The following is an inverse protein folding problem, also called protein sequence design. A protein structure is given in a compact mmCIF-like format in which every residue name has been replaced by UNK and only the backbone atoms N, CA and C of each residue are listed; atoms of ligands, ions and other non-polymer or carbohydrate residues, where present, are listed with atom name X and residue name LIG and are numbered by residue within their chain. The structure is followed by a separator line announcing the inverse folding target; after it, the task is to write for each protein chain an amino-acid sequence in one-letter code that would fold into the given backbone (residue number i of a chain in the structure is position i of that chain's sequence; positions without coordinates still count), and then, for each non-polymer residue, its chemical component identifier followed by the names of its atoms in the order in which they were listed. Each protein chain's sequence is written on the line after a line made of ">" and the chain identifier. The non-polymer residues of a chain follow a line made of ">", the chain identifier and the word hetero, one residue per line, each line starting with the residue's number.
data_IF_325401493461
#
_entry.id   IF_325401493461
#
_cell.length_a   1.000
_cell.length_b   1.000
_cell.length_c   1.000
_cell.angle_alpha   90.00
_cell.angle_beta   90.00
_cell.angle_gamma   90.00
#
_symmetry.space_group_name_H-M   'P 1'
#
loop_
_entity.id
_entity.type
_entity.pdbx_description
1 polymer ?
#
# COMPACT_ATOMS: atom_id res chain seq x y z
N UNK A 1 -4.91 12.44 12.70
CA UNK A 1 -4.80 12.47 11.54
C UNK A 1 -4.82 10.42 11.06
N UNK A 2 -6.00 9.72 10.59
CA UNK A 2 -5.41 8.24 10.16
C UNK A 2 -6.32 8.37 8.74
N UNK A 3 -5.70 8.61 7.81
CA UNK A 3 -6.34 8.59 6.55
C UNK A 3 -6.12 7.36 6.22
N UNK A 4 -5.28 6.52 6.26
CA UNK A 4 -4.66 5.12 5.94
C UNK A 4 -4.40 3.87 6.94
N UNK A 5 -4.56 4.05 8.28
CA UNK A 5 -3.91 3.31 8.65
C UNK A 5 -5.38 3.03 10.16
N UNK A 6 -5.79 2.29 9.25
CA UNK A 6 -7.51 1.57 10.17
C UNK A 6 -8.33 1.93 10.39
N UNK A 7 -8.79 2.88 9.46
CA UNK A 7 -10.70 3.29 8.98
C UNK A 7 -11.22 2.23 8.19
N UNK A 8 -10.61 1.24 6.91
CA UNK A 8 -11.73 0.52 6.69
C UNK A 8 -10.34 -0.39 6.31
N UNK A 9 -11.23 -1.73 6.58
CA UNK A 9 -10.40 -2.76 6.35
C UNK A 9 -10.25 -3.40 5.08
N UNK A 10 -9.22 -3.21 4.49
CA UNK A 10 -8.99 -3.71 3.09
C UNK A 10 -9.01 -5.08 3.15
N UNK A 11 -8.94 -5.73 3.50
CA UNK A 11 -9.02 -7.55 3.32
C UNK A 11 -10.63 -7.79 3.52
N UNK A 12 -11.51 -6.75 3.99
CA UNK A 12 -12.82 -6.83 3.95
C UNK A 12 -13.50 -6.95 2.56
N UNK A 13 -12.95 -5.49 2.38
CA UNK A 13 -13.37 -4.92 0.51
C UNK A 13 -13.00 -5.81 -0.51
N UNK A 14 -11.60 -6.71 -0.05
CA UNK A 14 -10.76 -7.74 -0.97
C UNK A 14 -11.71 -8.95 -0.85
N UNK A 15 -12.51 -9.23 -0.32
CA UNK A 15 -13.70 -10.06 -0.08
C UNK A 15 -14.46 -10.10 -0.70
N UNK A 16 -14.96 -9.32 -1.37
CA UNK A 16 -16.23 -9.07 -1.98
C UNK A 16 -15.58 -8.84 -3.68
N UNK A 17 -14.27 -9.18 -3.86
CA UNK A 17 -13.80 -9.21 -5.38
C UNK A 17 -14.08 -10.40 -6.32
N UNK A 18 -14.45 -10.28 -7.65
CA UNK A 18 -15.26 -11.24 -8.39
C UNK A 18 -13.12 -11.58 -8.87
N UNK A 19 -12.97 -12.77 -8.75
CA UNK A 19 -12.14 -13.28 -9.39
C UNK A 19 -12.08 -13.63 -10.59
N UNK A 20 -11.45 -13.14 -11.42
CA UNK A 20 -10.88 -13.35 -12.59
C UNK A 20 -10.09 -14.23 -13.62
N UNK A 21 -10.08 -14.76 -14.46
CA UNK A 21 -8.66 -15.94 -14.87
C UNK A 21 -7.62 -14.58 -15.06
N UNK A 22 -6.44 -14.76 -15.00
CA UNK A 22 -5.18 -14.00 -15.96
C UNK A 22 -4.83 -14.87 -17.70
N UNK A 23 -5.74 -15.60 -17.65
CA UNK A 23 -5.42 -16.26 -18.99
C UNK A 23 -6.73 -15.84 -19.78
N UNK A 24 -6.56 -15.59 -21.37
CA UNK A 24 -7.32 -15.71 -21.92
C UNK A 24 -8.35 -14.35 -22.29
N UNK A 25 -9.65 -14.71 -22.62
CA UNK A 25 -10.74 -13.06 -22.53
C UNK A 25 -11.44 -12.87 -21.14
N UNK A 26 -11.03 -12.88 -19.88
CA UNK A 26 -11.86 -12.14 -18.71
C UNK A 26 -12.76 -11.41 -18.68
N UNK A 27 -13.47 -11.56 -18.22
CA UNK A 27 -15.16 -10.80 -18.56
C UNK A 27 -15.40 -10.39 -16.73
N UNK A 28 -15.64 -9.34 -16.95
CA UNK A 28 -16.38 -8.88 -15.04
C UNK A 28 -17.79 -7.60 -15.83
N UNK A 29 -18.46 -7.26 -14.75
CA UNK A 29 -19.38 -6.35 -14.81
C UNK A 29 -18.86 -5.10 -14.75
N UNK A 30 -19.39 -3.79 -15.72
CA UNK A 30 -18.65 -2.55 -15.55
C UNK A 30 -18.60 -2.53 -14.03
N UNK A 31 -17.44 -1.76 -13.23
CA UNK A 31 -17.33 -1.52 -11.76
C UNK A 31 -17.26 -2.34 -10.91
N UNK A 32 -17.18 -3.74 -11.12
CA UNK A 32 -17.13 -4.83 -10.33
C UNK A 32 -15.62 -4.20 -9.77
N UNK A 33 -15.42 -4.85 -7.85
CA UNK A 33 -13.92 -5.05 -8.08
C UNK A 33 -13.81 -6.42 -8.73
N UNK A 34 -12.20 -6.42 -8.99
CA UNK A 34 -12.24 -8.15 -9.30
C UNK A 34 -10.81 -8.20 -8.78
N UNK A 35 -10.32 -9.65 -8.84
CA UNK A 35 -9.29 -10.34 -7.82
C UNK A 35 -8.47 -11.17 -9.43
N UNK A 36 -7.17 -10.99 -9.31
CA UNK A 36 -6.64 -11.74 -10.51
C UNK A 36 -5.27 -12.60 -9.69
N UNK A 37 -4.95 -13.78 -9.71
CA UNK A 37 -3.52 -14.27 -9.41
C UNK A 37 -2.95 -14.67 -10.58
N UNK A 38 -1.52 -14.55 -10.62
CA UNK A 38 -1.00 -15.48 -11.90
C UNK A 38 0.76 -14.49 -11.55
N UNK A 39 1.55 -15.09 -12.38
CA UNK A 39 3.20 -15.19 -12.52
C UNK A 39 3.03 -13.56 -13.03
N UNK A 40 3.91 -12.83 -12.76
CA UNK A 40 3.95 -11.17 -13.26
C UNK A 40 5.52 -11.94 -13.87
N UNK A 41 5.61 -11.76 -15.11
CA UNK A 41 6.45 -11.79 -15.89
C UNK A 41 6.90 -10.33 -16.60
N UNK A 42 7.66 -10.36 -17.93
CA UNK A 42 8.30 -8.89 -18.53
C UNK A 42 9.48 -9.48 -19.04
N UNK A 43 9.59 -9.05 -20.59
CA UNK A 43 10.04 -9.50 -21.41
C UNK A 43 11.03 -8.30 -21.96
N UNK A 44 11.34 -7.37 -21.02
CA UNK A 44 12.48 -6.24 -20.56
C UNK A 44 13.14 -7.26 -19.63
N UNK A 45 14.67 -7.14 -19.86
CA UNK A 45 16.20 -7.87 -18.91
C UNK A 45 16.57 -6.53 -18.47
N UNK A 46 16.15 -6.39 -16.97
CA UNK A 46 16.94 -6.22 -16.26
C UNK A 46 17.98 -5.85 -15.56
N UNK A 47 18.97 -5.39 -15.57
CA UNK A 47 20.88 -5.21 -15.11
C UNK A 47 21.12 -3.83 -14.49
N UNK A 48 22.10 -4.26 -13.90
CA UNK A 48 23.07 -3.01 -13.90
C UNK A 48 23.68 -2.75 -14.02
N UNK A 49 24.90 -3.20 -14.59
CA UNK A 49 25.79 -3.14 -15.78
C UNK A 49 27.16 -3.04 -14.47
N UNK A 50 26.96 -3.59 -13.68
CA UNK A 50 27.99 -3.76 -12.34
C UNK A 50 28.21 -4.98 -11.77
N UNK A 51 26.77 -5.56 -10.81
CA UNK A 51 26.96 -6.86 -10.15
C UNK A 51 25.69 -7.51 -11.19
N UNK A 52 24.61 -6.68 -11.06
CA UNK A 52 23.31 -7.78 -11.64
C UNK A 52 23.73 -7.95 -13.25
N UNK A 53 23.65 -8.97 -13.30
CA UNK A 53 23.76 -9.33 -15.20
C UNK A 53 22.06 -9.41 -15.76
N UNK A 54 21.97 -9.02 -16.98
CA UNK A 54 20.77 -9.02 -17.18
C UNK A 54 20.27 -9.90 -17.97
N UNK A 55 18.57 -9.84 -16.60
CA UNK A 55 17.82 -11.21 -16.39
C UNK A 55 16.17 -10.88 -16.14
N UNK A 56 16.08 -11.25 -16.57
CA UNK A 56 13.68 -11.36 -16.76
C UNK A 56 13.76 -11.02 -15.01
N UNK A 57 14.40 -10.17 -14.11
CA UNK A 57 13.80 -9.42 -13.10
C UNK A 57 12.54 -8.72 -12.69
N UNK A 58 12.08 -8.73 -11.79
CA UNK A 58 10.90 -7.52 -11.61
C UNK A 58 11.11 -6.45 -10.64
N UNK A 59 11.15 -4.68 -10.83
CA UNK A 59 11.71 -4.54 -9.84
C UNK A 59 10.38 -3.78 -9.28
N UNK A 60 10.40 -3.66 -7.91
CA UNK A 60 9.47 -3.48 -6.85
C UNK A 60 10.12 -1.95 -6.53
N UNK A 61 9.48 -1.04 -6.50
CA UNK A 61 10.08 0.96 -6.06
C UNK A 61 8.67 1.00 -5.21
N UNK A 62 8.79 0.90 -4.05
CA UNK A 62 8.44 1.88 -3.34
C UNK A 62 8.66 2.74 -2.69
N UNK A 63 7.55 3.73 -2.19
CA UNK A 63 7.73 5.39 -1.95
C UNK A 63 7.33 5.13 -0.34
N UNK A 64 7.81 5.24 0.45
CA UNK A 64 7.24 5.34 2.20
C UNK A 64 7.97 6.45 3.16
N UNK A 65 7.06 7.20 3.11
CA UNK A 65 7.32 8.85 4.03
C UNK A 65 7.13 8.57 5.13
N UNK A 66 8.07 8.65 5.77
CA UNK A 66 8.07 8.90 7.51
C UNK A 66 7.91 10.52 7.88
N UNK A 67 6.58 9.87 8.62
CA UNK A 67 6.03 11.69 9.60
C UNK A 67 7.01 11.23 10.97
N UNK A 68 7.67 12.50 11.14
CA UNK A 68 7.58 12.43 12.75
C UNK A 68 6.94 13.11 13.38
N UNK A 69 5.88 13.32 14.31
CA UNK A 69 5.72 14.07 15.24
C UNK A 69 6.82 14.40 16.60
N UNK A 70 6.45 15.78 16.75
CA UNK A 70 7.10 16.29 18.31
C UNK A 70 5.85 16.39 18.83
N UNK A 71 5.85 16.38 19.97
CA UNK A 71 4.66 16.23 20.90
C UNK A 71 4.90 17.24 21.65
N UNK A 72 4.64 18.97 21.46
CA UNK A 72 4.59 19.80 22.65
C UNK A 72 3.33 19.74 23.62
N UNK A 73 3.91 19.42 25.11
CA UNK A 73 3.63 19.27 26.15
C UNK A 73 3.27 20.48 26.92
N UNK A 74 2.21 21.41 26.98
CA UNK A 74 2.28 22.67 27.92
C UNK A 74 1.58 21.91 29.13
N UNK A 75 1.84 22.55 30.30
CA UNK A 75 1.02 21.79 31.57
C UNK A 75 0.89 23.60 32.49
N UNK A 76 0.34 24.09 32.55
CA UNK A 76 -0.50 25.24 33.29
C UNK A 76 -0.94 24.78 34.36
N UNK A 77 -0.54 24.63 35.82
CA UNK A 77 -1.19 24.80 37.09
C UNK A 77 -1.49 26.37 37.37
N UNK A 78 -3.04 26.94 38.10
CA UNK A 78 -3.17 27.98 38.15
C UNK A 78 -3.46 27.80 39.79
N UNK A 79 -2.59 27.96 41.12
CA UNK A 79 -3.31 27.45 42.14
C UNK A 79 -3.97 28.78 42.88
N UNK A 80 -5.65 28.90 42.97
CA UNK A 80 -5.94 29.47 43.79
C UNK A 80 -6.00 29.51 45.20
N UNK A 81 -5.19 30.38 45.73
CA UNK A 81 -4.94 30.96 47.18
C UNK A 81 -6.35 31.18 47.55
N UNK A 82 -7.32 30.92 48.15
CA UNK A 82 -8.64 30.98 48.67
C UNK A 82 -8.29 31.67 49.95
N UNK A 83 -8.46 32.80 50.87
CA UNK A 83 -8.73 33.36 51.88
C UNK A 83 -9.69 33.41 52.91
#
# INVERSE_FOLDING_TARGET
>A
MFWNEGRVNLAQVATGAIEISPLGSPSAPLGSLVSLTGPITSNELLGDNLFLRPGPYIAVRRKAEMYAWEEEKETRTQEEFGG
#
